data_IF_393833377099
#
_entry.id   IF_393833377099
#
_cell.length_a   1.000
_cell.length_b   1.000
_cell.length_c   1.000
_cell.angle_alpha   90.00
_cell.angle_beta   90.00
_cell.angle_gamma   90.00
#
_symmetry.space_group_name_H-M   'P 1'
#
loop_
_entity.id
_entity.type
_entity.pdbx_description
1 polymer ?
#
# COMPACT_ATOMS: atom_id res chain seq x y z
N UNK A 1 -10.35 14.42 -70.73
CA UNK A 1 -10.34 14.69 -69.43
C UNK A 1 -9.81 13.85 -68.08
N UNK A 2 -9.12 14.00 -67.78
CA UNK A 2 -8.57 12.90 -66.43
C UNK A 2 -8.66 13.37 -65.04
N UNK A 3 -9.70 13.18 -64.31
CA UNK A 3 -10.35 13.00 -63.17
C UNK A 3 -9.54 13.01 -62.22
N UNK A 4 -8.66 14.08 -61.69
CA UNK A 4 -7.68 13.08 -60.50
C UNK A 4 -8.43 13.38 -58.85
N UNK A 5 -8.69 12.01 -58.15
CA UNK A 5 -9.22 11.57 -57.30
C UNK A 5 -8.39 11.75 -56.19
N UNK A 6 -8.11 13.46 -55.42
CA UNK A 6 -7.81 13.51 -54.00
C UNK A 6 -8.08 12.84 -52.95
N UNK A 7 -7.31 12.00 -52.61
CA UNK A 7 -7.61 11.32 -51.56
C UNK A 7 -7.01 11.66 -49.84
N UNK A 8 -7.91 12.42 -49.19
CA UNK A 8 -7.86 13.53 -47.81
C UNK A 8 -7.61 12.38 -46.58
N UNK A 9 -6.57 11.37 -46.23
CA UNK A 9 -6.69 11.49 -45.18
C UNK A 9 -6.45 11.66 -43.85
N UNK A 10 -7.14 11.89 -43.57
CA UNK A 10 -7.71 12.34 -41.76
C UNK A 10 -6.82 11.43 -41.20
N UNK A 11 -5.78 12.34 -40.30
CA UNK A 11 -4.90 11.81 -39.18
C UNK A 11 -5.71 11.75 -38.01
N UNK A 12 -6.32 11.29 -37.53
CA UNK A 12 -6.61 11.34 -36.19
C UNK A 12 -5.73 11.23 -35.12
N UNK A 13 -5.02 12.72 -34.43
CA UNK A 13 -3.95 12.63 -33.58
C UNK A 13 -4.95 12.38 -32.41
N UNK A 14 -4.69 11.68 -31.82
CA UNK A 14 -5.40 11.08 -30.24
C UNK A 14 -4.22 12.11 -29.73
N UNK A 15 -4.47 13.30 -28.68
CA UNK A 15 -4.13 13.73 -27.95
C UNK A 15 -3.94 12.68 -26.98
N UNK A 16 -3.14 11.54 -26.51
CA UNK A 16 -3.13 11.25 -25.38
C UNK A 16 -2.64 12.25 -24.25
N UNK A 17 -3.72 12.79 -23.69
CA UNK A 17 -3.03 13.74 -22.30
C UNK A 17 -2.88 12.94 -21.41
N UNK A 18 -1.64 13.32 -20.46
CA UNK A 18 -1.54 12.22 -19.52
C UNK A 18 -2.50 12.50 -18.55
N UNK A 19 -2.70 11.83 -17.75
CA UNK A 19 -3.63 11.61 -16.44
C UNK A 19 -2.46 12.74 -14.82
N UNK A 20 -2.74 13.65 -14.97
CA UNK A 20 -2.48 14.44 -13.96
C UNK A 20 -2.80 14.35 -12.29
N UNK A 21 -3.20 13.32 -12.36
CA UNK A 21 -4.00 12.58 -10.97
C UNK A 21 -2.09 12.51 -10.27
N UNK A 22 -1.83 12.70 -9.21
CA UNK A 22 -0.86 12.10 -8.55
C UNK A 22 -0.67 10.98 -7.98
N UNK A 23 0.50 10.37 -8.53
CA UNK A 23 0.97 9.36 -7.48
C UNK A 23 0.88 9.69 -6.21
N UNK A 24 0.37 8.00 -5.45
CA UNK A 24 0.48 8.18 -3.92
C UNK A 24 1.31 7.17 -3.56
N UNK A 25 2.33 7.13 -2.41
CA UNK A 25 2.54 5.84 -2.36
C UNK A 25 2.28 6.49 -0.07
N UNK A 26 1.78 5.52 0.45
CA UNK A 26 1.82 5.22 2.01
C UNK A 26 2.52 4.32 2.16
N UNK A 27 3.35 4.87 3.19
CA UNK A 27 4.55 4.14 4.42
C UNK A 27 3.93 4.16 5.72
N UNK A 28 4.11 2.90 6.25
CA UNK A 28 3.21 2.37 7.22
C UNK A 28 4.60 1.90 8.40
N UNK A 29 4.83 2.19 9.72
CA UNK A 29 5.66 1.32 10.42
C UNK A 29 4.62 0.91 11.35
N UNK A 30 5.44 0.30 12.18
CA UNK A 30 4.38 -0.92 13.40
C UNK A 30 5.26 -0.50 14.39
N UNK A 31 4.25 0.25 15.87
CA UNK A 31 4.81 0.62 16.46
C UNK A 31 5.83 1.53 16.92
N UNK A 32 5.89 2.07 16.33
CA UNK A 32 7.02 2.93 15.97
C UNK A 32 6.75 4.64 16.82
N UNK A 33 7.54 4.61 18.07
CA UNK A 33 7.41 5.89 19.22
C UNK A 33 7.98 7.06 18.37
N UNK A 34 7.50 7.89 18.78
CA UNK A 34 7.86 9.68 18.15
C UNK A 34 9.37 9.49 18.69
N UNK A 35 9.69 9.20 19.63
CA UNK A 35 10.85 9.28 20.25
C UNK A 35 12.10 8.90 19.59
N UNK A 36 11.71 8.09 18.55
CA UNK A 36 12.40 7.17 17.57
C UNK A 36 12.45 7.57 16.30
N UNK A 37 12.49 8.97 16.27
CA UNK A 37 12.47 9.79 14.87
C UNK A 37 13.01 11.27 14.86
N UNK A 38 13.96 11.30 13.94
CA UNK A 38 15.30 12.44 14.69
C UNK A 38 14.43 13.94 14.83
N UNK A 39 13.50 13.72 13.15
CA UNK A 39 12.46 14.93 12.94
C UNK A 39 11.66 15.39 13.97
N UNK A 40 11.37 14.71 15.47
CA UNK A 40 11.13 14.94 16.36
C UNK A 40 11.88 15.10 17.44
N UNK A 41 13.02 15.05 17.23
CA UNK A 41 14.28 15.73 18.52
C UNK A 41 14.86 14.17 19.45
N UNK A 42 14.48 13.20 18.97
CA UNK A 42 14.87 11.73 19.49
C UNK A 42 16.59 12.06 19.70
N UNK A 43 16.94 11.94 20.38
CA UNK A 43 18.63 12.23 21.42
C UNK A 43 19.24 10.48 20.73
N UNK A 44 20.57 10.94 20.00
CA UNK A 44 21.20 10.16 19.40
C UNK A 44 20.50 8.91 18.18
N UNK A 45 19.12 9.78 17.88
CA UNK A 45 18.58 8.97 16.23
C UNK A 45 19.00 9.66 15.41
N UNK A 46 19.43 8.90 13.95
CA UNK A 46 19.54 9.49 13.12
C UNK A 46 18.21 8.97 11.90
N UNK A 47 17.37 9.62 11.61
CA UNK A 47 16.59 9.01 10.54
C UNK A 47 16.49 10.05 8.99
N UNK A 48 17.84 10.30 8.31
CA UNK A 48 17.96 11.53 7.82
C UNK A 48 16.79 11.33 6.14
N UNK A 49 16.67 10.41 5.73
CA UNK A 49 15.39 10.22 5.12
C UNK A 49 13.66 10.31 5.48
N UNK A 50 13.67 10.10 6.58
CA UNK A 50 12.26 10.77 7.11
C UNK A 50 12.12 12.05 7.81
N UNK A 51 13.73 12.52 8.08
CA UNK A 51 14.00 13.84 8.61
C UNK A 51 13.91 15.24 7.02
N UNK A 52 14.23 14.14 6.33
CA UNK A 52 14.03 15.30 4.78
C UNK A 52 12.83 15.47 4.34
N UNK A 53 11.86 14.17 4.66
CA UNK A 53 10.32 14.36 4.29
C UNK A 53 9.60 15.27 5.61
N UNK A 54 9.74 15.20 6.35
CA UNK A 54 9.56 16.28 7.27
C UNK A 54 9.93 17.49 7.28
N UNK A 55 11.10 17.97 6.99
CA UNK A 55 11.73 19.20 6.06
C UNK A 55 11.01 19.46 5.11
N UNK A 56 10.94 18.95 4.02
CA UNK A 56 10.13 19.02 2.66
C UNK A 56 9.03 19.04 2.20
N UNK A 57 8.15 18.44 3.27
CA UNK A 57 6.54 18.41 3.29
C UNK A 57 5.74 18.87 4.64
N UNK A 58 4.95 18.17 5.45
CA UNK A 58 4.36 18.35 6.76
C UNK A 58 4.69 17.31 7.70
N UNK A 59 4.93 17.95 9.16
CA UNK A 59 4.79 16.90 9.84
C UNK A 59 3.82 17.24 11.09
N UNK A 60 2.73 16.53 11.53
CA UNK A 60 1.44 16.89 12.44
C UNK A 60 2.19 16.17 13.81
N UNK A 61 1.97 17.22 14.69
CA UNK A 61 2.43 17.71 15.87
C UNK A 61 1.28 16.69 17.12
N UNK A 62 -0.07 16.29 16.36
CA UNK A 62 -0.78 16.27 17.25
C UNK A 62 -1.93 15.54 15.85
N UNK A 63 -0.72 14.23 16.06
CA UNK A 63 -1.84 12.75 15.31
C UNK A 63 -2.43 11.87 16.21
N UNK A 64 -3.69 11.52 16.22
CA UNK A 64 -4.62 10.37 16.60
C UNK A 64 -5.02 9.21 16.34
N UNK A 65 -4.40 8.41 16.76
CA UNK A 65 -4.91 6.90 16.35
C UNK A 65 -6.29 6.59 17.20
N UNK A 66 -7.69 6.14 17.02
CA UNK A 66 -8.72 5.90 17.24
C UNK A 66 -8.87 4.22 17.78
N UNK A 67 -7.83 3.82 17.38
CA UNK A 67 -7.38 2.52 18.03
C UNK A 67 -5.95 1.81 18.21
N UNK A 68 -5.17 2.10 18.79
CA UNK A 68 -3.70 1.64 18.67
C UNK A 68 -3.81 0.65 18.97
N UNK A 69 -4.08 -0.53 18.23
CA UNK A 69 -3.96 -1.83 17.89
C UNK A 69 -4.27 -2.07 16.74
N UNK A 70 -2.53 -3.05 16.56
CA UNK A 70 -2.12 -3.18 14.71
C UNK A 70 -2.67 -3.56 13.97
N UNK A 71 -3.96 -4.24 14.01
CA UNK A 71 -5.11 -4.85 13.14
C UNK A 71 -6.10 -4.01 13.16
N UNK A 72 -6.85 -3.34 13.66
CA UNK A 72 -7.95 -2.38 13.48
C UNK A 72 -7.12 -0.51 13.54
N UNK A 73 -6.02 -0.94 13.84
CA UNK A 73 -5.33 0.56 13.16
C UNK A 73 -5.22 0.39 11.65
N UNK A 74 -4.80 -0.72 11.16
CA UNK A 74 -4.93 -0.61 9.81
C UNK A 74 -5.97 -1.04 9.01
N UNK A 75 -7.09 -1.86 9.38
CA UNK A 75 -8.27 -1.78 9.03
C UNK A 75 -8.52 0.00 8.84
N UNK A 76 -8.91 0.76 10.10
CA UNK A 76 -9.27 1.84 9.80
C UNK A 76 -8.62 2.67 8.86
N UNK A 77 -7.45 2.76 8.73
CA UNK A 77 -6.69 3.49 7.94
C UNK A 77 -6.97 3.24 6.33
N UNK A 78 -7.21 1.95 6.69
CA UNK A 78 -7.62 1.60 4.99
C UNK A 78 -8.99 1.75 4.77
N UNK A 79 -10.20 2.06 5.44
CA UNK A 79 -11.08 2.22 5.31
C UNK A 79 -11.86 3.69 5.36
N UNK A 80 -11.26 4.58 6.50
CA UNK A 80 -11.58 5.73 7.27
C UNK A 80 -12.83 4.74 8.24
N UNK A 81 -12.81 3.57 8.56
CA UNK A 81 -14.22 3.79 9.75
C UNK A 81 -13.55 3.22 10.47
N UNK A 82 -14.23 3.79 11.83
CA UNK A 82 -13.92 3.36 13.02
C UNK A 82 -14.12 1.59 13.68
N UNK A 83 -12.89 1.42 14.37
CA UNK A 83 -13.31 0.06 14.79
C UNK A 83 -14.21 -0.50 14.85
N UNK A 84 -15.54 -0.23 15.62
CA UNK A 84 -16.98 -0.82 15.66
C UNK A 84 -17.92 -0.99 14.23
N UNK A 85 -17.64 -0.08 13.35
CA UNK A 85 -17.94 -0.21 11.83
C UNK A 85 -17.24 -0.99 11.02
N UNK A 86 -16.28 -1.13 11.13
CA UNK A 86 -15.51 -2.17 10.15
C UNK A 86 -15.48 -3.54 10.84
N UNK A 87 -15.55 -3.86 12.39
CA UNK A 87 -15.56 -4.87 13.12
C UNK A 87 -14.31 -5.63 13.30
N UNK A 88 -13.44 -5.18 12.73
CA UNK A 88 -11.56 -5.67 13.06
C UNK A 88 -11.10 -5.62 13.98
N UNK A 89 -11.27 -6.48 15.43
CA UNK A 89 -10.43 -6.62 16.37
C UNK A 89 -9.56 -7.61 16.63
N UNK A 90 -9.53 -8.16 17.67
CA UNK A 90 -8.55 -9.22 18.12
C UNK A 90 -9.76 -10.49 18.72
N UNK A 91 -10.18 -11.57 18.00
CA UNK A 91 -11.29 -12.21 18.51
C UNK A 91 -12.35 -12.55 17.42
N UNK A 92 -11.97 -11.38 16.23
CA UNK A 92 -13.04 -11.82 15.12
C UNK A 92 -12.66 -12.69 13.64
N UNK A 93 -11.63 -13.32 13.98
CA UNK A 93 -11.42 -14.33 13.02
C UNK A 93 -10.68 -15.65 13.27
N UNK A 94 -10.84 -16.90 12.53
CA UNK A 94 -10.65 -18.01 12.79
C UNK A 94 -9.26 -18.55 12.95
N UNK A 95 -8.90 -17.49 12.26
CA UNK A 95 -6.87 -17.58 12.13
C UNK A 95 -6.55 -16.67 13.07
N UNK A 96 -7.00 -16.43 14.15
CA UNK A 96 -6.73 -14.70 15.19
C UNK A 96 -6.46 -13.33 14.72
N UNK A 97 -6.56 -13.62 12.95
CA UNK A 97 -6.64 -12.08 12.46
C UNK A 97 -8.22 -11.48 12.21
N UNK A 98 -8.33 -10.35 12.54
CA UNK A 98 -9.49 -9.93 12.52
C UNK A 98 -10.33 -10.22 11.10
N UNK A 99 -11.55 -10.31 10.76
CA UNK A 99 -11.91 -10.20 9.30
C UNK A 99 -13.01 -9.33 9.51
N UNK A 100 -12.35 -8.70 8.01
CA UNK A 100 -13.48 -6.98 7.10
C UNK A 100 -14.61 -7.86 6.55
N UNK A 101 -15.91 -7.43 6.36
CA UNK A 101 -17.00 -8.05 5.05
C UNK A 101 -15.94 -7.44 3.84
N UNK A 102 -16.58 -8.11 3.09
CA UNK A 102 -16.02 -7.83 1.57
C UNK A 102 -16.87 -6.15 1.34
N UNK A 103 -18.00 -6.07 1.62
CA UNK A 103 -18.43 -4.68 1.25
C UNK A 103 -17.66 -3.50 1.83
N UNK A 104 -17.18 -3.75 3.10
CA UNK A 104 -16.63 -2.97 4.00
C UNK A 104 -15.19 -2.54 3.00
N UNK A 105 -14.48 -3.78 2.79
CA UNK A 105 -13.21 -4.04 1.68
C UNK A 105 -13.51 -2.76 0.82
N UNK A 106 -14.76 -3.19 -0.11
CA UNK A 106 -14.42 -2.47 -1.25
C UNK A 106 -14.74 -0.83 -1.34
N UNK A 107 -14.67 -0.34 0.20
CA UNK A 107 -14.68 0.63 -0.05
C UNK A 107 -13.81 1.35 0.82
N UNK A 108 -12.21 0.45 0.95
CA UNK A 108 -10.97 0.97 1.10
C UNK A 108 -10.81 1.36 0.38
N UNK A 109 -9.86 3.04 0.80
CA UNK A 109 -8.94 3.52 -0.47
C UNK A 109 -8.48 2.60 -1.73
N UNK A 110 -7.17 1.40 -1.25
CA UNK A 110 -6.84 1.06 -2.26
C UNK A 110 -7.92 0.38 -3.17
N UNK A 111 -8.86 -0.20 -3.12
CA UNK A 111 -10.25 -0.10 -3.97
C UNK A 111 -10.59 0.75 -4.88
N UNK A 112 -11.26 2.16 -3.70
CA UNK A 112 -11.27 3.42 -4.49
C UNK A 112 -11.00 4.27 -5.59
N UNK A 113 -9.13 3.67 -5.48
CA UNK A 113 -8.11 4.28 -6.19
C UNK A 113 -8.32 3.18 -7.32
N UNK A 114 -8.43 2.03 -7.04
CA UNK A 114 -8.39 0.87 -8.34
C UNK A 114 -9.12 1.27 -8.99
N UNK A 115 -10.68 1.41 -8.56
CA UNK A 115 -11.83 1.98 -8.94
C UNK A 115 -11.93 2.93 -9.84
N UNK A 116 -10.94 3.99 -9.34
CA UNK A 116 -10.49 5.09 -10.11
C UNK A 116 -9.34 5.05 -11.59
N UNK A 117 -8.73 3.64 -11.77
CA UNK A 117 -8.23 3.76 -12.48
C UNK A 117 -6.36 3.58 -12.06
N UNK A 118 -6.21 3.87 -10.72
CA UNK A 118 -4.78 3.53 -10.36
C UNK A 118 -4.18 2.31 -10.53
N UNK A 119 -2.95 2.15 -10.40
CA UNK A 119 -2.17 0.71 -10.44
C UNK A 119 -2.12 0.50 -8.84
N UNK A 120 -2.38 -0.45 -8.44
CA UNK A 120 -1.84 -0.75 -6.98
C UNK A 120 -1.33 -1.90 -6.59
N UNK A 121 -0.28 -1.59 -5.00
CA UNK A 121 0.31 -2.16 -5.00
C UNK A 121 0.30 -2.13 -3.58
N UNK A 122 0.39 -3.56 -2.93
CA UNK A 122 0.70 -3.69 -1.41
C UNK A 122 2.28 -4.35 -1.01
N UNK A 123 2.37 -4.04 -0.03
CA UNK A 123 3.55 -5.14 0.82
C UNK A 123 3.86 -4.94 2.03
N UNK A 124 4.18 -5.97 3.14
CA UNK A 124 4.40 -6.12 4.30
C UNK A 124 3.37 -6.47 5.22
N UNK A 125 3.03 -6.37 6.01
CA UNK A 125 1.71 -6.62 7.11
C UNK A 125 0.61 -5.74 6.93
N UNK A 126 -0.49 -7.04 6.33
CA UNK A 126 -1.50 -6.71 6.27
C UNK A 126 -2.39 -6.57 7.62
N UNK A 127 -2.55 -7.64 8.60
CA UNK A 127 -2.95 -7.76 9.72
C UNK A 127 -4.22 -8.29 9.72
N UNK A 128 -5.35 -7.85 8.60
CA UNK A 128 -6.79 -8.83 8.46
C UNK A 128 -6.87 -9.50 7.43
N UNK A 129 -8.10 -10.35 7.80
CA UNK A 129 -8.32 -11.29 6.51
C UNK A 129 -9.60 -10.12 6.27
N UNK A 130 -10.28 -10.69 4.61
CA UNK A 130 -11.26 -10.31 3.94
C UNK A 130 -12.03 -11.55 3.69
N UNK A 131 -13.31 -10.95 4.15
CA UNK A 131 -14.18 -12.57 4.28
C UNK A 131 -14.22 -12.73 2.64
N UNK A 132 -14.24 -14.25 2.83
CA UNK A 132 -14.39 -15.03 1.57
C UNK A 132 -15.49 -16.32 2.29
N UNK A 133 -16.70 -16.31 0.96
CA UNK A 133 -17.55 -17.62 2.04
C UNK A 133 -17.89 -18.82 1.65
N UNK A 134 -15.99 -19.43 0.94
CA UNK A 134 -16.23 -20.44 0.80
C UNK A 134 -15.00 -20.86 1.93
N UNK A 135 -14.28 -20.13 2.71
CA UNK A 135 -13.21 -20.85 3.54
C UNK A 135 -13.07 -19.65 4.63
N UNK A 136 -13.31 -19.00 5.17
CA UNK A 136 -13.39 -18.11 6.11
C UNK A 136 -12.40 -16.75 5.21
N UNK A 137 -11.55 -16.06 5.89
CA UNK A 137 -10.76 -14.96 5.57
C UNK A 137 -10.21 -15.36 5.19
N UNK A 138 -9.37 -14.43 4.03
CA UNK A 138 -8.26 -14.59 2.88
C UNK A 138 -7.67 -13.14 2.88
N UNK A 139 -6.58 -13.01 2.47
CA UNK A 139 -5.74 -11.60 2.19
C UNK A 139 -5.91 -11.56 0.91
N UNK A 140 -6.40 -10.18 0.56
CA UNK A 140 -6.92 -9.46 -0.92
C UNK A 140 -5.60 -9.47 -2.03
N UNK A 141 -5.04 -10.52 -2.08
CA UNK A 141 -3.77 -10.79 -2.84
C UNK A 141 -3.75 -10.10 -4.51
N UNK A 142 -5.29 -10.83 -5.06
CA UNK A 142 -5.91 -10.34 -6.48
C UNK A 142 -7.06 -9.25 -6.49
N UNK A 143 -6.23 -8.52 -5.60
CA UNK A 143 -7.26 -6.86 -5.17
C UNK A 143 -6.31 -5.62 -6.04
N UNK A 144 -4.89 -6.45 -5.74
CA UNK A 144 -3.72 -5.41 -5.92
C UNK A 144 -3.01 -6.07 -7.35
N UNK A 145 -2.20 -5.27 -8.28
CA UNK A 145 -1.93 -5.27 -9.35
C UNK A 145 -0.66 -6.04 -9.10
N UNK A 146 0.13 -5.72 -7.96
CA UNK A 146 1.03 -5.88 -7.24
C UNK A 146 0.93 -6.39 -6.09
N UNK A 147 1.04 -7.32 -5.62
CA UNK A 147 1.41 -7.99 -3.95
C UNK A 147 2.67 -8.77 -3.29
N UNK A 148 3.02 -8.07 -1.95
CA UNK A 148 3.86 -7.94 -1.54
C UNK A 148 3.70 -8.45 0.26
N UNK A 149 2.36 -8.35 -0.09
CA UNK A 149 1.67 -8.84 1.43
C UNK A 149 1.95 -9.99 2.09
N UNK A 150 2.02 -10.17 3.81
CA UNK A 150 2.32 -11.62 4.35
C UNK A 150 1.56 -12.21 5.42
N UNK A 151 0.91 -12.51 5.86
CA UNK A 151 0.13 -13.43 7.00
C UNK A 151 0.60 -12.86 8.40
N UNK A 152 -0.74 -12.17 8.64
CA UNK A 152 -0.34 -12.14 10.36
C UNK A 152 0.40 -11.25 10.66
N UNK A 153 1.53 -11.28 11.59
CA UNK A 153 2.40 -10.51 12.02
C UNK A 153 3.82 -10.44 10.82
N UNK A 154 3.98 -11.10 9.96
CA UNK A 154 4.49 -11.62 9.11
C UNK A 154 6.18 -11.47 9.68
N UNK A 155 7.02 -12.23 8.81
CA UNK A 155 8.69 -11.93 9.68
C UNK A 155 9.59 -11.17 8.65
N UNK A 156 10.83 -10.48 9.72
CA UNK A 156 11.37 -10.48 9.32
C UNK A 156 12.33 -10.75 8.54
N UNK A 157 12.41 -11.87 8.67
CA UNK A 157 13.31 -12.92 7.24
C UNK A 157 12.38 -13.12 6.07
N UNK A 158 13.04 -12.49 5.00
CA UNK A 158 12.25 -12.18 3.44
C UNK A 158 11.67 -13.82 2.99
N UNK A 159 13.08 -14.83 3.09
CA UNK A 159 12.15 -15.99 2.46
C UNK A 159 11.07 -16.64 3.08
N UNK A 160 10.68 -16.36 4.15
CA UNK A 160 9.54 -16.68 5.11
C UNK A 160 8.14 -16.24 4.38
N UNK A 161 8.10 -15.01 3.39
CA UNK A 161 6.95 -14.49 2.98
C UNK A 161 6.98 -14.83 1.44
N UNK A 162 6.25 -15.96 1.10
CA UNK A 162 6.28 -16.51 -0.53
C UNK A 162 5.94 -15.42 -1.61
N UNK A 163 5.15 -14.15 -1.09
CA UNK A 163 5.24 -13.33 -1.98
C UNK A 163 6.19 -12.34 -2.13
N UNK A 164 7.24 -12.27 -1.15
CA UNK A 164 8.36 -11.75 -1.26
C UNK A 164 9.87 -12.55 -1.74
N UNK A 165 9.77 -13.57 -2.09
CA UNK A 165 10.64 -14.84 -2.31
C UNK A 165 11.56 -14.93 -2.94
N UNK A 166 11.56 -13.58 -4.33
CA UNK A 166 12.18 -13.01 -5.45
C UNK A 166 13.10 -11.94 -4.35
N UNK A 167 12.85 -11.81 -3.91
CA UNK A 167 13.77 -10.47 -3.12
C UNK A 167 14.81 -11.06 -1.91
N UNK A 168 14.64 -12.17 -1.52
CA UNK A 168 14.64 -13.10 -0.28
C UNK A 168 16.56 -13.08 -0.71
N UNK A 169 17.02 -13.55 -2.23
CA UNK A 169 18.63 -13.53 -1.69
C UNK A 169 19.31 -12.17 -1.21
N UNK A 170 18.65 -11.36 -2.10
CA UNK A 170 19.76 -10.20 -2.38
C UNK A 170 19.02 -8.89 -1.09
N UNK A 171 18.13 -9.08 -0.07
CA UNK A 171 17.71 -8.75 0.61
C UNK A 171 16.56 -9.79 1.75
N UNK A 172 17.45 -10.00 2.01
CA UNK A 172 17.43 -11.37 3.61
C UNK A 172 16.46 -10.78 4.42
N UNK A 173 16.42 -9.23 4.97
CA UNK A 173 15.53 -8.93 5.68
C UNK A 173 14.55 -8.06 5.15
N UNK A 174 13.47 -8.34 5.79
CA UNK A 174 11.97 -7.81 5.16
C UNK A 174 11.95 -6.68 4.54
N UNK A 175 12.46 -5.60 5.85
CA UNK A 175 12.27 -4.02 5.65
C UNK A 175 12.97 -3.71 4.61
N UNK A 176 13.98 -4.10 3.81
CA UNK A 176 14.75 -3.82 2.61
C UNK A 176 14.30 -4.46 1.67
N UNK A 177 13.64 -5.86 2.04
CA UNK A 177 12.80 -6.29 0.83
C UNK A 177 11.37 -5.89 0.29
N UNK A 178 10.98 -4.91 1.26
CA UNK A 178 9.78 -4.18 0.81
C UNK A 178 9.99 -2.72 0.26
N UNK A 179 11.56 -2.20 0.49
CA UNK A 179 11.59 -1.28 -0.21
C UNK A 179 12.17 -0.84 -1.82
N UNK A 180 12.81 -2.60 -2.21
CA UNK A 180 13.34 -3.63 -3.66
C UNK A 180 11.95 -3.40 -4.42
N UNK A 181 10.89 -3.98 -3.44
CA UNK A 181 9.60 -4.53 -3.84
C UNK A 181 8.64 -2.74 -4.20
N UNK A 182 9.24 -1.99 -3.73
CA UNK A 182 8.65 -0.40 -3.61
C UNK A 182 9.05 0.20 -4.76
N UNK A 183 10.13 -0.08 -4.97
CA UNK A 183 10.86 0.31 -5.98
C UNK A 183 10.79 -0.07 -7.77
N UNK A 184 10.88 -1.49 -7.85
CA UNK A 184 10.50 -1.73 -8.79
C UNK A 184 8.97 -1.74 -9.30
N UNK A 185 8.15 -1.64 -8.06
CA UNK A 185 6.53 -1.33 -8.64
C UNK A 185 6.95 0.35 -9.16
N UNK A 186 7.21 0.88 -8.62
CA UNK A 186 7.80 2.51 -9.23
C UNK A 186 8.09 2.47 -10.60
N UNK A 187 9.47 1.99 -10.82
CA UNK A 187 10.02 1.82 -12.19
C UNK A 187 9.20 1.30 -13.09
N UNK A 188 8.23 0.23 -12.64
CA UNK A 188 7.46 -0.34 -13.66
C UNK A 188 6.14 0.74 -13.57
N UNK A 189 5.81 1.18 -12.82
CA UNK A 189 4.60 2.27 -12.81
C UNK A 189 5.16 3.44 -14.08
N UNK A 190 6.00 3.95 -13.90
CA UNK A 190 6.66 4.89 -14.64
C UNK A 190 6.83 4.75 -16.23
N UNK A 191 6.30 4.08 -16.65
CA UNK A 191 6.53 2.98 -18.11
C UNK A 191 4.98 2.99 -18.23
N UNK A 192 3.96 3.21 -17.48
CA UNK A 192 2.67 2.95 -17.80
C UNK A 192 1.86 4.74 -17.76
N UNK A 193 1.14 4.75 -18.77
CA UNK A 193 -0.01 6.27 -18.59
C UNK A 193 -1.08 6.16 -17.84
N UNK A 194 -0.96 5.80 -16.60
CA UNK A 194 -1.24 5.48 -15.68
C UNK A 194 -1.11 6.25 -14.08
N UNK A 195 -1.69 6.84 -13.16
CA UNK A 195 -1.26 7.01 -11.75
C UNK A 195 -1.32 5.73 -10.71
N UNK A 196 -0.33 5.68 -10.26
CA UNK A 196 -0.24 4.29 -9.06
C UNK A 196 -0.59 4.86 -7.23
N UNK A 197 -0.88 3.64 -6.78
CA UNK A 197 -1.16 3.85 -5.55
C UNK A 197 -0.74 2.79 -4.77
N UNK A 198 1.08 2.72 -4.22
CA UNK A 198 1.84 1.68 -3.39
C UNK A 198 1.81 2.41 -1.88
N UNK A 199 1.41 0.96 -1.27
CA UNK A 199 1.18 1.06 0.39
C UNK A 199 2.37 0.20 0.75
N UNK A 200 3.25 0.50 1.54
CA UNK A 200 4.19 -0.19 2.03
C UNK A 200 3.81 -0.38 3.73
N UNK A 201 3.70 -1.82 4.18
CA UNK A 201 2.97 -1.72 5.55
C UNK A 201 4.21 -2.42 6.85
N UNK A 202 4.97 -1.87 6.67
CA UNK A 202 6.10 -2.26 7.96
C UNK A 202 6.36 -3.19 8.77
N UNK A 203 6.38 -4.00 9.24
CA UNK A 203 6.39 -5.19 10.81
C UNK A 203 7.53 -3.94 11.85
N UNK A 204 8.40 -3.42 11.12
CA UNK A 204 9.52 -2.54 11.83
C UNK A 204 8.82 -1.36 12.56
N UNK A 205 9.59 -0.82 13.54
CA UNK A 205 10.03 -1.89 14.33
C UNK A 205 9.67 -2.42 15.51
N UNK A 206 8.52 -3.11 15.29
CA UNK A 206 7.32 -3.63 16.41
C UNK A 206 8.24 -4.89 16.66
#
# INVERSE_FOLDING_TARGET
MRTALFLIIFFNVTHVVADDRPNIIFLMTDDQNVRSLGCYGAPGVKTPNIDALATDGVAFDRHYDTTAICMACRATVMTGLLEYRHGVNFGTGTTGDGQMTREDWGESYPMLLRNAGYRTAFAGKFGFTIEDSSKGGRYPENDFDSWGGGPGQTSFVTARNKSMAKYAQKYPHATRSYGAFGSDFIRESAKKDKPFCLSISFKAPH
#
